data_IF_670686591309
#
_entry.id   IF_670686591309
#
_cell.length_a   1.000
_cell.length_b   1.000
_cell.length_c   1.000
_cell.angle_alpha   90.00
_cell.angle_beta   90.00
_cell.angle_gamma   90.00
#
_symmetry.space_group_name_H-M   'P 1'
#
loop_
_entity.id
_entity.type
_entity.pdbx_description
1 polymer ?
#
# COMPACT_ATOMS: atom_id res chain seq x y z
N UNK A 1 -14.25 -93.81 5.76
CA UNK A 1 -15.39 -94.30 5.59
C UNK A 1 -16.40 -93.59 5.01
N UNK A 2 -16.03 -94.51 3.12
CA UNK A 2 -16.62 -95.38 2.70
C UNK A 2 -17.98 -94.52 2.28
N UNK A 3 -17.91 -93.86 0.63
CA UNK A 3 -18.51 -94.56 -0.65
C UNK A 3 -19.71 -93.83 -0.83
N UNK A 4 -20.47 -93.82 -1.57
CA UNK A 4 -20.64 -93.84 -3.30
C UNK A 4 -21.75 -93.07 -3.78
N UNK A 5 -21.37 -92.10 -4.66
CA UNK A 5 -21.30 -92.48 -6.62
C UNK A 5 -22.80 -93.23 -7.22
N UNK A 6 -23.58 -92.19 -7.29
CA UNK A 6 -24.26 -92.67 -8.68
C UNK A 6 -25.39 -91.74 -9.09
N UNK A 7 -25.72 -91.86 -10.84
CA UNK A 7 -26.56 -91.37 -11.45
C UNK A 7 -26.70 -89.59 -11.73
N UNK A 8 -26.23 -89.91 -13.01
CA UNK A 8 -26.08 -90.25 -14.45
C UNK A 8 -27.71 -89.62 -15.00
N UNK A 9 -28.28 -88.73 -15.38
CA UNK A 9 -29.15 -88.79 -16.60
C UNK A 9 -28.81 -87.87 -17.49
N UNK A 10 -28.51 -88.62 -18.85
CA UNK A 10 -28.30 -88.32 -19.99
C UNK A 10 -29.55 -87.40 -20.77
N UNK A 11 -29.44 -86.21 -20.88
CA UNK A 11 -30.36 -85.37 -21.64
C UNK A 11 -29.75 -84.60 -22.70
N UNK A 12 -29.60 -86.12 -24.01
CA UNK A 12 -29.37 -85.30 -24.91
C UNK A 12 -30.21 -84.54 -26.03
N UNK A 13 -30.32 -82.85 -25.96
CA UNK A 13 -30.94 -82.21 -26.33
C UNK A 13 -30.69 -81.79 -28.16
N UNK A 14 -30.71 -82.45 -29.31
CA UNK A 14 -30.36 -81.60 -30.47
C UNK A 14 -29.65 -80.90 -30.90
N UNK A 15 -28.29 -80.42 -31.27
CA UNK A 15 -27.66 -79.25 -31.83
C UNK A 15 -28.46 -79.45 -33.60
N UNK A 16 -29.32 -78.72 -33.45
CA UNK A 16 -30.17 -78.39 -34.55
C UNK A 16 -28.94 -77.46 -35.25
N UNK A 17 -27.74 -77.54 -35.58
CA UNK A 17 -27.38 -76.92 -36.87
C UNK A 17 -28.30 -76.10 -37.87
N UNK A 18 -29.28 -74.60 -37.79
CA UNK A 18 -29.92 -74.20 -38.71
C UNK A 18 -28.67 -73.33 -39.16
N UNK A 19 -28.35 -74.04 -39.98
CA UNK A 19 -27.49 -72.23 -41.30
C UNK A 19 -28.53 -71.88 -41.35
N UNK A 20 -28.43 -70.69 -40.69
CA UNK A 20 -29.70 -69.56 -41.17
C UNK A 20 -28.32 -68.69 -42.20
N UNK A 21 -28.35 -68.35 -43.52
CA UNK A 21 -27.91 -67.20 -43.86
C UNK A 21 -28.07 -66.16 -43.25
N UNK A 22 -26.86 -65.81 -42.83
CA UNK A 22 -26.16 -64.56 -42.38
C UNK A 22 -26.46 -63.59 -43.03
N UNK A 23 -27.69 -63.25 -43.20
CA UNK A 23 -27.66 -61.51 -43.54
C UNK A 23 -26.86 -60.75 -42.93
N UNK A 24 -25.62 -60.40 -43.60
CA UNK A 24 -24.92 -59.23 -43.45
C UNK A 24 -25.51 -58.31 -43.28
N UNK A 25 -26.50 -57.85 -42.61
CA UNK A 25 -27.07 -56.75 -42.01
C UNK A 25 -25.55 -55.88 -41.88
N UNK A 26 -25.06 -55.04 -42.67
CA UNK A 26 -24.40 -53.74 -42.72
C UNK A 26 -24.59 -53.16 -41.31
N UNK A 27 -23.82 -53.41 -40.36
CA UNK A 27 -23.96 -52.23 -39.29
C UNK A 27 -24.28 -50.83 -39.51
N UNK A 28 -25.33 -50.60 -39.59
CA UNK A 28 -25.73 -48.78 -39.34
C UNK A 28 -24.66 -48.08 -38.67
N UNK A 29 -24.26 -47.15 -39.72
CA UNK A 29 -23.29 -46.25 -38.51
C UNK A 29 -23.77 -45.68 -37.05
N UNK A 30 -24.44 -46.43 -36.28
CA UNK A 30 -24.76 -46.23 -34.73
C UNK A 30 -23.58 -45.23 -34.48
N UNK A 31 -24.07 -44.09 -34.10
CA UNK A 31 -23.90 -42.83 -33.60
C UNK A 31 -23.50 -43.37 -32.12
N UNK A 32 -22.13 -43.84 -31.92
CA UNK A 32 -21.56 -43.82 -30.41
C UNK A 32 -22.55 -43.30 -29.34
N UNK A 33 -22.82 -43.64 -28.12
CA UNK A 33 -23.83 -42.95 -27.16
C UNK A 33 -23.22 -41.69 -26.79
N UNK A 34 -21.77 -41.87 -26.51
CA UNK A 34 -21.04 -40.86 -25.84
C UNK A 34 -20.90 -39.63 -27.05
N UNK A 35 -21.14 -39.39 -27.96
CA UNK A 35 -21.30 -38.57 -28.90
C UNK A 35 -22.33 -37.18 -28.41
N UNK A 36 -23.53 -38.13 -27.84
CA UNK A 36 -24.86 -37.15 -27.24
C UNK A 36 -24.62 -36.52 -25.88
N UNK A 37 -23.32 -37.03 -24.97
CA UNK A 37 -22.68 -35.87 -24.05
C UNK A 37 -21.85 -35.21 -24.50
N UNK A 38 -22.06 -34.57 -23.19
CA UNK A 38 -20.90 -33.00 -23.20
C UNK A 38 -20.07 -33.18 -22.06
N UNK A 39 -19.77 -33.83 -20.63
CA UNK A 39 -19.07 -34.40 -20.07
C UNK A 39 -20.03 -35.51 -19.16
N UNK A 40 -19.04 -36.13 -18.47
CA UNK A 40 -19.91 -36.96 -16.84
C UNK A 40 -18.44 -37.73 -16.94
N UNK A 41 -18.70 -37.98 -15.33
CA UNK A 41 -17.74 -38.86 -14.66
C UNK A 41 -17.81 -40.01 -14.44
N UNK A 42 -16.76 -40.98 -14.69
CA UNK A 42 -17.14 -42.57 -13.94
C UNK A 42 -15.56 -43.21 -13.47
N UNK A 43 -16.23 -43.65 -12.17
CA UNK A 43 -14.84 -43.77 -11.32
C UNK A 43 -14.08 -42.53 -10.92
N UNK A 44 -12.48 -42.44 -11.46
CA UNK A 44 -11.59 -41.86 -11.24
C UNK A 44 -11.20 -40.95 -12.51
N UNK A 45 -12.52 -40.57 -13.49
CA UNK A 45 -12.12 -40.01 -14.14
C UNK A 45 -13.22 -39.14 -14.81
N UNK A 46 -12.70 -37.70 -15.07
CA UNK A 46 -13.81 -36.63 -15.51
C UNK A 46 -13.54 -37.16 -17.63
N UNK A 47 -14.68 -37.97 -18.30
CA UNK A 47 -15.32 -37.99 -19.19
C UNK A 47 -15.61 -36.73 -20.25
N UNK A 48 -14.76 -36.00 -20.79
CA UNK A 48 -15.74 -34.62 -21.84
C UNK A 48 -15.47 -35.13 -23.59
N UNK A 49 -16.49 -34.92 -24.04
CA UNK A 49 -16.83 -34.85 -25.71
C UNK A 49 -16.23 -33.50 -26.20
N UNK A 50 -15.34 -33.24 -27.51
CA UNK A 50 -15.11 -32.46 -27.71
C UNK A 50 -15.33 -32.56 -29.05
N UNK A 51 -16.49 -31.66 -29.52
CA UNK A 51 -17.39 -31.54 -30.84
C UNK A 51 -16.12 -30.47 -31.71
N UNK A 52 -16.48 -31.03 -32.71
CA UNK A 52 -16.01 -30.30 -33.82
C UNK A 52 -16.87 -30.39 -35.39
N UNK A 53 -17.86 -29.27 -35.38
CA UNK A 53 -18.52 -29.59 -36.69
C UNK A 53 -18.21 -29.24 -37.84
N UNK A 54 -19.03 -29.08 -39.04
CA UNK A 54 -18.72 -28.63 -40.62
C UNK A 54 -17.48 -28.54 -41.05
N UNK A 55 -16.59 -29.08 -40.49
CA UNK A 55 -14.30 -28.80 -40.93
C UNK A 55 -14.21 -29.45 -42.33
N UNK A 56 -13.39 -28.45 -42.77
CA UNK A 56 -13.33 -28.92 -44.47
C UNK A 56 -12.60 -30.59 -44.37
N UNK A 57 -11.89 -30.36 -43.17
CA UNK A 57 -11.01 -31.88 -43.61
C UNK A 57 -10.79 -32.31 -41.91
N UNK A 58 -11.01 -33.92 -42.21
CA UNK A 58 -10.82 -34.75 -41.07
C UNK A 58 -9.87 -34.33 -39.67
N UNK A 59 -8.38 -33.73 -40.30
CA UNK A 59 -7.53 -33.65 -39.25
C UNK A 59 -7.80 -32.16 -38.56
N UNK A 60 -8.69 -31.03 -39.34
CA UNK A 60 -9.37 -30.13 -38.85
C UNK A 60 -9.77 -30.31 -37.79
N UNK A 61 -10.92 -30.92 -38.01
CA UNK A 61 -11.93 -31.36 -37.03
C UNK A 61 -10.89 -31.90 -36.07
N UNK A 62 -10.74 -33.30 -36.09
CA UNK A 62 -9.55 -33.68 -34.94
C UNK A 62 -9.17 -32.68 -33.85
N UNK A 63 -8.59 -31.43 -34.63
CA UNK A 63 -7.70 -30.79 -33.91
C UNK A 63 -8.91 -29.68 -32.90
N UNK A 64 -9.59 -29.49 -33.76
CA UNK A 64 -10.76 -28.47 -33.26
C UNK A 64 -11.72 -28.78 -32.02
N UNK A 65 -12.08 -29.99 -32.50
CA UNK A 65 -12.51 -31.19 -31.31
C UNK A 65 -11.72 -31.41 -30.22
N UNK A 66 -9.96 -31.65 -30.34
CA UNK A 66 -9.67 -31.61 -28.79
C UNK A 66 -9.58 -30.27 -28.41
N UNK A 67 -9.46 -28.85 -28.89
CA UNK A 67 -9.42 -27.83 -28.34
C UNK A 67 -10.64 -27.67 -27.58
N UNK A 68 -12.16 -28.06 -28.46
CA UNK A 68 -13.33 -27.54 -27.98
C UNK A 68 -13.30 -28.51 -26.81
N UNK A 69 -12.97 -29.69 -26.47
CA UNK A 69 -13.14 -30.41 -24.87
C UNK A 69 -12.48 -29.92 -24.02
N UNK A 70 -11.03 -29.38 -24.27
CA UNK A 70 -10.28 -28.54 -22.96
C UNK A 70 -10.85 -27.48 -22.77
N UNK A 71 -11.85 -26.68 -23.55
CA UNK A 71 -12.88 -25.70 -22.94
C UNK A 71 -13.97 -26.37 -21.96
N UNK A 72 -14.49 -27.76 -22.50
CA UNK A 72 -15.19 -27.94 -21.82
C UNK A 72 -14.76 -29.00 -20.76
N UNK A 73 -13.85 -29.06 -20.07
CA UNK A 73 -12.94 -29.38 -19.25
C UNK A 73 -12.64 -28.07 -18.02
N UNK A 74 -12.47 -27.18 -18.76
CA UNK A 74 -12.54 -25.78 -18.11
C UNK A 74 -13.26 -25.03 -17.70
N UNK A 75 -14.80 -25.42 -18.67
CA UNK A 75 -16.34 -25.25 -17.80
C UNK A 75 -16.46 -25.43 -17.25
N UNK A 76 -16.17 -27.28 -16.77
CA UNK A 76 -16.59 -28.35 -16.13
C UNK A 76 -16.45 -28.09 -15.07
N UNK A 77 -15.20 -28.08 -14.88
CA UNK A 77 -13.87 -28.05 -13.66
C UNK A 77 -13.72 -26.17 -12.50
N UNK A 78 -14.37 -25.65 -13.39
CA UNK A 78 -13.85 -24.06 -13.42
C UNK A 78 -12.41 -23.89 -13.27
N UNK A 79 -11.61 -24.84 -13.65
CA UNK A 79 -10.07 -24.46 -13.66
C UNK A 79 -10.10 -23.53 -15.28
N UNK A 80 -9.44 -22.37 -14.66
CA UNK A 80 -9.00 -21.34 -15.69
C UNK A 80 -7.67 -21.89 -16.80
N UNK A 81 -6.77 -22.30 -16.01
CA UNK A 81 -5.59 -23.08 -17.24
C UNK A 81 -5.60 -24.02 -16.65
N UNK A 82 -5.60 -25.64 -17.53
CA UNK A 82 -5.22 -26.82 -17.57
C UNK A 82 -3.49 -27.38 -17.77
N UNK A 83 -2.73 -26.40 -17.64
CA UNK A 83 -1.74 -26.67 -17.97
C UNK A 83 -1.04 -27.57 -16.42
N UNK A 84 -0.37 -29.05 -16.83
CA UNK A 84 0.19 -29.71 -16.30
C UNK A 84 -0.92 -31.02 -16.58
N UNK A 85 -2.06 -31.15 -16.63
CA UNK A 85 -3.16 -31.92 -16.85
C UNK A 85 -2.61 -32.92 -17.58
N UNK A 86 -2.68 -34.28 -17.74
CA UNK A 86 -2.69 -35.01 -18.78
C UNK A 86 -3.86 -35.20 -19.44
N UNK A 87 -4.48 -34.89 -20.54
CA UNK A 87 -5.65 -34.96 -21.19
C UNK A 87 -5.74 -36.13 -21.99
N UNK A 88 -6.19 -37.23 -22.22
CA UNK A 88 -5.87 -38.43 -22.73
C UNK A 88 -6.86 -38.64 -24.32
N UNK A 89 -6.75 -38.45 -25.15
CA UNK A 89 -7.84 -39.39 -25.95
C UNK A 89 -8.39 -40.45 -25.92
N UNK A 90 -9.44 -41.33 -25.97
CA UNK A 90 -9.98 -42.83 -25.67
C UNK A 90 -10.41 -42.63 -26.86
N UNK A 91 -11.29 -42.54 -27.63
CA UNK A 91 -12.15 -42.32 -28.69
C UNK A 91 -12.27 -40.99 -29.87
N UNK A 92 -12.30 -41.32 -30.86
CA UNK A 92 -12.76 -40.41 -32.38
C UNK A 92 -13.62 -40.89 -32.94
N UNK A 93 -14.91 -40.13 -33.24
CA UNK A 93 -15.91 -40.79 -33.96
C UNK A 93 -16.63 -39.46 -34.73
N UNK A 94 -15.80 -40.05 -36.39
CA UNK A 94 -16.10 -39.09 -37.82
C UNK A 94 -17.60 -39.24 -38.64
N UNK A 95 -18.33 -38.02 -38.71
CA UNK A 95 -19.59 -38.21 -39.34
C UNK A 95 -19.74 -37.20 -40.93
N UNK A 96 -19.30 -37.80 -41.89
CA UNK A 96 -19.39 -36.90 -42.96
C UNK A 96 -20.41 -36.23 -43.53
N UNK A 97 -20.78 -34.81 -43.42
CA UNK A 97 -21.89 -34.15 -44.04
C UNK A 97 -21.43 -33.61 -45.27
N UNK A 98 -22.37 -33.63 -46.49
CA UNK A 98 -21.93 -32.80 -47.23
C UNK A 98 -20.67 -32.36 -47.46
N UNK A 99 -19.68 -32.81 -48.09
CA UNK A 99 -18.36 -32.20 -48.22
C UNK A 99 -17.42 -31.67 -47.13
N UNK A 100 -17.91 -32.06 -46.20
CA UNK A 100 -17.70 -31.73 -44.63
C UNK A 100 -17.58 -33.03 -43.78
N UNK A 101 -17.08 -32.51 -42.44
CA UNK A 101 -16.93 -33.07 -41.24
C UNK A 101 -17.29 -33.02 -40.07
N UNK A 102 -17.58 -33.89 -39.09
CA UNK A 102 -18.25 -33.60 -37.58
C UNK A 102 -17.50 -34.59 -37.16
N UNK A 103 -16.57 -33.88 -36.45
CA UNK A 103 -15.78 -34.44 -35.28
C UNK A 103 -16.24 -34.51 -34.00
N UNK A 104 -16.19 -35.86 -33.11
CA UNK A 104 -16.29 -36.26 -32.12
C UNK A 104 -15.16 -36.57 -31.60
N UNK A 105 -14.33 -36.15 -30.24
CA UNK A 105 -13.64 -36.75 -29.67
C UNK A 105 -13.63 -36.68 -28.27
N UNK A 106 -13.79 -38.23 -27.89
CA UNK A 106 -13.98 -38.18 -26.39
C UNK A 106 -12.60 -38.23 -25.31
N UNK A 107 -12.71 -37.88 -24.37
CA UNK A 107 -11.21 -37.55 -23.79
C UNK A 107 -11.41 -37.57 -22.56
N UNK A 108 -10.38 -37.99 -21.82
CA UNK A 108 -10.57 -38.15 -20.32
C UNK A 108 -9.18 -37.46 -19.52
N UNK A 109 -9.69 -36.90 -18.05
CA UNK A 109 -8.60 -36.73 -17.29
C UNK A 109 -8.76 -36.97 -15.84
N UNK A 110 -7.80 -37.43 -14.95
CA UNK A 110 -8.01 -38.07 -13.63
C UNK A 110 -8.33 -36.90 -12.83
N UNK A 111 -9.61 -37.09 -11.93
CA UNK A 111 -10.21 -36.18 -11.24
C UNK A 111 -8.87 -35.96 -9.88
N UNK A 112 -8.10 -36.53 -9.79
CA UNK A 112 -7.60 -36.43 -8.90
C UNK A 112 -6.29 -35.37 -8.80
N UNK A 113 -6.02 -34.97 -10.45
CA UNK A 113 -5.03 -34.60 -10.59
C UNK A 113 -5.92 -33.03 -11.19
N UNK A 114 -7.01 -32.76 -11.32
CA UNK A 114 -8.05 -32.04 -11.48
C UNK A 114 -8.13 -31.44 -9.78
N UNK A 115 -8.14 -32.44 -8.91
CA UNK A 115 -8.03 -31.42 -7.43
C UNK A 115 -6.82 -30.95 -7.10
N UNK A 116 -6.15 -31.54 -7.43
CA UNK A 116 -5.03 -30.97 -6.85
C UNK A 116 -4.44 -30.04 -7.45
N UNK A 117 -4.93 -29.51 -8.74
CA UNK A 117 -4.86 -28.33 -9.15
C UNK A 117 -5.53 -27.17 -9.00
N UNK A 118 -6.86 -27.58 -8.86
CA UNK A 118 -7.38 -26.54 -7.81
C UNK A 118 -7.03 -26.12 -6.16
N UNK A 119 -6.55 -27.27 -5.46
CA UNK A 119 -5.83 -27.05 -4.36
C UNK A 119 -4.44 -26.07 -4.67
N UNK A 120 -3.72 -26.39 -5.66
CA UNK A 120 -2.74 -25.06 -5.08
C UNK A 120 -3.39 -24.03 -6.33
N UNK A 121 -4.02 -23.83 -6.96
CA UNK A 121 -4.88 -22.27 -7.31
C UNK A 121 -5.61 -21.95 -6.40
N UNK A 122 -6.04 -22.77 -5.34
CA UNK A 122 -6.49 -21.90 -4.05
C UNK A 122 -5.62 -21.23 -2.56
N UNK A 123 -4.41 -22.34 -3.19
CA UNK A 123 -3.39 -21.97 -2.02
C UNK A 123 -2.35 -20.88 -2.79
N UNK A 124 -2.24 -20.15 -3.88
CA UNK A 124 -1.54 -19.80 -4.31
C UNK A 124 -2.35 -17.91 -4.22
N UNK A 125 -3.57 -18.47 -4.71
CA UNK A 125 -5.07 -17.08 -4.47
C UNK A 125 -4.35 -16.79 -2.84
N UNK A 126 -5.06 -17.59 -1.85
CA UNK A 126 -4.68 -17.28 -0.80
C UNK A 126 -3.35 -16.32 -0.41
N UNK A 127 -2.25 -17.25 -0.58
CA UNK A 127 -0.85 -16.77 -0.52
C UNK A 127 -0.90 -15.01 -1.06
N UNK A 128 -1.54 -15.24 -2.34
CA UNK A 128 -1.42 -13.52 -3.05
C UNK A 128 -1.85 -12.76 -2.14
N UNK A 129 -3.73 -13.25 -1.59
CA UNK A 129 -4.01 -12.13 -0.33
C UNK A 129 -3.28 -11.97 0.74
N UNK A 130 -2.96 -13.05 1.42
CA UNK A 130 -2.45 -12.91 2.63
C UNK A 130 -1.25 -12.01 2.63
N UNK A 131 -0.46 -12.06 1.48
CA UNK A 131 0.97 -10.97 1.25
C UNK A 131 0.40 -9.60 0.96
N UNK A 132 -0.62 -8.96 -0.13
CA UNK A 132 -1.40 -8.29 0.06
C UNK A 132 -2.04 -7.26 1.65
N UNK A 133 -2.54 -8.24 2.38
CA UNK A 133 -2.87 -8.15 3.38
C UNK A 133 -1.77 -7.54 4.61
N UNK A 134 -0.60 -7.69 4.12
CA UNK A 134 0.46 -7.68 4.89
C UNK A 134 1.28 -5.98 4.78
N UNK A 135 1.02 -6.38 3.15
CA UNK A 135 1.69 -4.66 2.64
C UNK A 135 0.56 -3.68 3.09
N UNK A 136 -0.90 -4.11 3.60
CA UNK A 136 -1.69 -3.09 3.81
C UNK A 136 -1.39 -2.41 4.69
N UNK A 137 -1.35 -3.46 5.86
CA UNK A 137 -0.53 -2.86 7.35
C UNK A 137 0.52 -2.63 7.59
N UNK A 138 1.57 -3.31 6.82
CA UNK A 138 2.57 -2.18 6.91
C UNK A 138 2.42 -0.73 6.49
N UNK A 139 1.63 -0.66 5.24
CA UNK A 139 1.77 0.31 5.06
C UNK A 139 0.74 1.66 5.85
N UNK A 140 -0.29 1.23 6.95
CA UNK A 140 -1.12 1.46 7.36
C UNK A 140 -0.24 2.32 9.36
N UNK A 141 0.91 0.92 9.13
CA UNK A 141 1.39 1.40 10.15
C UNK A 141 2.80 2.38 10.46
N UNK A 142 3.24 2.03 9.13
CA UNK A 142 3.98 3.22 8.63
C UNK A 142 3.17 5.03 8.85
N UNK A 143 2.09 5.13 8.18
CA UNK A 143 1.21 6.26 8.32
C UNK A 143 0.92 6.65 9.71
N UNK A 144 0.63 5.94 10.46
CA UNK A 144 0.38 6.26 12.00
C UNK A 144 2.14 6.41 12.56
N UNK A 145 2.87 6.02 12.31
CA UNK A 145 4.02 6.68 13.24
C UNK A 145 4.46 7.84 12.33
N UNK A 146 4.18 8.19 11.07
CA UNK A 146 4.28 9.69 10.60
C UNK A 146 3.53 10.67 10.94
N UNK A 147 1.73 10.37 10.89
CA UNK A 147 1.03 10.73 12.56
C UNK A 147 1.49 11.54 13.76
N UNK A 148 1.82 10.41 14.62
CA UNK A 148 2.42 10.65 15.76
C UNK A 148 3.73 11.22 15.54
N UNK A 149 4.70 11.19 14.59
CA UNK A 149 5.57 12.34 14.72
C UNK A 149 5.11 13.17 14.32
N UNK A 150 4.03 13.91 13.51
CA UNK A 150 3.83 15.29 12.88
C UNK A 150 3.13 15.79 14.15
N UNK A 151 2.58 15.15 15.62
CA UNK A 151 1.78 15.81 16.34
C UNK A 151 2.82 16.05 17.30
N UNK A 152 3.82 15.30 17.57
CA UNK A 152 4.89 15.54 18.71
C UNK A 152 5.48 17.22 18.04
N UNK A 153 5.47 16.80 16.92
CA UNK A 153 6.51 18.49 15.99
C UNK A 153 5.71 19.30 16.09
N UNK A 154 4.13 19.16 15.93
CA UNK A 154 3.20 20.05 16.51
C UNK A 154 3.05 21.03 17.62
N UNK A 155 3.29 19.71 18.46
CA UNK A 155 3.07 20.53 20.34
C UNK A 155 4.41 20.59 20.43
N UNK A 156 5.67 20.86 19.77
CA UNK A 156 6.89 21.28 19.66
C UNK A 156 6.94 22.73 19.63
N UNK A 157 6.19 23.38 18.29
CA UNK A 157 6.14 23.97 17.24
C UNK A 157 5.30 24.92 18.64
N UNK A 158 4.40 24.63 18.79
CA UNK A 158 3.21 25.56 19.91
C UNK A 158 3.85 25.73 21.38
N UNK A 159 4.84 25.00 22.05
CA UNK A 159 5.65 24.85 23.46
C UNK A 159 6.54 26.67 22.64
N UNK A 160 7.42 26.37 21.63
CA UNK A 160 8.37 27.38 21.24
C UNK A 160 7.51 28.66 21.05
N UNK A 161 6.41 28.65 20.01
CA UNK A 161 5.52 30.10 19.76
C UNK A 161 5.39 30.25 21.23
N UNK A 162 4.43 29.54 22.66
CA UNK A 162 4.74 30.59 23.73
C UNK A 162 5.49 30.63 24.18
N UNK A 163 7.06 30.39 24.27
CA UNK A 163 8.22 30.72 24.68
C UNK A 163 8.87 31.98 23.84
N UNK A 164 8.15 31.90 22.70
CA UNK A 164 8.65 33.43 21.68
C UNK A 164 8.16 34.67 22.40
N UNK A 165 6.16 34.42 22.60
CA UNK A 165 5.76 35.42 22.85
C UNK A 165 6.00 36.30 24.36
N UNK A 166 6.35 35.05 25.30
CA UNK A 166 6.57 35.16 26.84
C UNK A 166 8.08 36.57 26.32
N UNK A 167 9.07 35.60 25.24
CA UNK A 167 10.55 36.86 25.40
C UNK A 167 10.21 38.30 25.22
N UNK A 168 9.07 37.89 23.91
CA UNK A 168 8.63 39.50 23.06
C UNK A 168 7.56 39.95 24.00
N UNK A 169 7.64 40.35 24.91
CA UNK A 169 6.68 40.59 25.71
C UNK A 169 7.52 40.99 26.82
N UNK A 170 8.33 40.19 27.14
CA UNK A 170 9.40 40.50 28.30
C UNK A 170 10.78 41.79 27.61
N UNK A 171 10.69 41.68 26.08
CA UNK A 171 11.65 42.65 25.89
C UNK A 171 11.03 43.81 25.60
N UNK A 172 9.62 43.85 25.18
CA UNK A 172 9.07 45.08 25.04
C UNK A 172 8.83 45.68 26.27
N UNK A 173 8.07 44.74 27.52
CA UNK A 173 8.22 45.45 28.73
C UNK A 173 9.61 46.05 29.05
N UNK A 174 10.08 45.47 29.25
CA UNK A 174 11.72 45.91 29.16
C UNK A 174 12.12 47.35 28.49
N UNK A 175 12.04 47.11 27.36
CA UNK A 175 11.79 48.79 26.58
C UNK A 175 11.06 49.57 26.45
N UNK A 176 9.76 49.27 27.31
CA UNK A 176 8.98 50.58 27.58
C UNK A 176 9.61 51.17 29.07
N UNK A 177 9.89 50.23 30.01
CA UNK A 177 10.19 50.66 31.51
C UNK A 177 11.28 51.52 30.97
N UNK A 178 12.44 51.29 29.66
CA UNK A 178 13.84 52.06 30.13
C UNK A 178 13.63 53.22 29.79
N UNK A 179 12.66 53.63 28.28
CA UNK A 179 12.46 54.71 27.86
C UNK A 179 11.49 55.39 29.07
N UNK A 180 10.70 54.62 29.99
CA UNK A 180 9.85 55.86 30.65
C UNK A 180 10.35 55.94 31.75
N UNK A 181 11.26 55.25 32.61
CA UNK A 181 11.95 55.62 33.92
C UNK A 181 13.52 56.06 33.39
N UNK A 182 14.30 55.55 32.66
CA UNK A 182 15.65 55.89 32.82
C UNK A 182 15.58 57.46 32.16
N UNK A 183 16.69 57.86 33.03
CA UNK A 183 16.96 59.27 33.14
C UNK A 183 18.64 59.94 33.11
N UNK A 184 19.04 61.02 32.77
CA UNK A 184 20.29 61.29 32.49
C UNK A 184 20.53 61.69 34.14
N UNK A 185 22.18 61.06 34.00
CA UNK A 185 22.45 61.42 35.66
C UNK A 185 22.23 60.33 36.62
N UNK A 186 21.23 59.37 36.48
CA UNK A 186 20.75 58.00 37.34
C UNK A 186 22.41 57.32 37.28
N UNK A 187 23.02 56.74 38.22
CA UNK A 187 23.53 55.82 38.66
C UNK A 187 23.35 54.05 38.00
N UNK A 188 23.99 53.54 37.76
CA UNK A 188 23.94 52.12 37.17
C UNK A 188 22.97 50.90 38.49
N UNK A 189 23.27 51.27 39.71
CA UNK A 189 22.59 50.72 41.00
C UNK A 189 21.02 51.20 41.13
N UNK A 190 20.62 52.44 40.45
CA UNK A 190 19.13 52.58 40.63
C UNK A 190 18.76 52.48 39.30
N UNK A 191 19.42 51.82 38.04
CA UNK A 191 18.39 51.44 36.75
C UNK A 191 18.72 49.54 37.33
N UNK A 192 19.77 49.49 37.39
CA UNK A 192 19.59 48.11 37.73
C UNK A 192 18.38 47.68 39.41
N UNK A 193 18.18 48.71 39.73
CA UNK A 193 17.21 48.44 41.20
C UNK A 193 15.90 48.82 40.53
N UNK A 194 15.84 49.66 39.09
CA UNK A 194 14.44 49.85 38.65
C UNK A 194 13.67 49.12 37.97
N UNK A 195 14.68 48.61 36.61
CA UNK A 195 14.40 47.70 35.79
C UNK A 195 14.85 46.32 35.84
N UNK A 196 15.54 46.02 37.19
CA UNK A 196 16.01 44.84 36.59
C UNK A 196 17.17 44.32 35.76
N UNK A 197 18.15 43.25 36.29
CA UNK A 197 19.17 42.52 35.67
C UNK A 197 19.59 43.13 34.21
N UNK A 198 19.89 43.85 33.70
CA UNK A 198 20.08 43.58 32.27
C UNK A 198 20.58 42.41 30.95
N UNK A 199 19.86 42.55 30.32
CA UNK A 199 19.82 41.79 29.09
C UNK A 199 20.72 41.23 28.63
N UNK A 200 21.87 42.22 28.21
CA UNK A 200 23.40 42.56 27.82
C UNK A 200 24.07 43.40 28.76
N UNK A 201 25.00 43.11 28.79
CA UNK A 201 26.26 44.05 29.30
C UNK A 201 27.55 43.93 28.13
N UNK A 202 27.72 45.16 27.82
CA UNK A 202 29.01 45.19 27.20
C UNK A 202 30.00 46.35 27.69
N UNK A 203 31.24 45.90 27.45
CA UNK A 203 32.47 46.70 28.08
C UNK A 203 32.63 47.62 26.62
N UNK A 204 32.83 49.02 27.59
CA UNK A 204 32.96 50.38 26.61
C UNK A 204 34.92 50.16 26.18
N UNK A 205 35.02 50.61 25.10
CA UNK A 205 36.66 50.11 24.25
C UNK A 205 37.69 51.15 25.12
N UNK A 206 37.13 52.21 25.90
CA UNK A 206 38.25 53.24 26.67
C UNK A 206 37.67 53.69 27.65
N UNK A 207 37.09 52.58 28.67
CA UNK A 207 36.73 52.68 30.19
C UNK A 207 36.36 51.35 30.76
N UNK A 208 36.26 51.37 32.27
CA UNK A 208 36.07 50.34 33.25
C UNK A 208 34.55 50.52 32.84
N UNK A 209 33.75 51.32 32.31
CA UNK A 209 32.27 51.22 32.20
C UNK A 209 31.67 50.15 31.42
N UNK A 210 30.51 49.92 31.57
CA UNK A 210 29.54 49.32 30.71
C UNK A 210 28.12 49.47 30.55
N UNK A 211 28.16 49.32 29.46
CA UNK A 211 26.81 49.46 28.68
C UNK A 211 25.53 48.33 29.36
N UNK A 212 24.26 48.94 29.45
CA UNK A 212 23.42 47.79 29.71
C UNK A 212 22.22 47.99 28.63
N UNK A 213 21.98 46.78 28.20
CA UNK A 213 20.82 46.34 27.12
C UNK A 213 19.74 46.23 28.24
N UNK A 214 18.60 47.41 28.10
CA UNK A 214 16.93 46.87 27.97
C UNK A 214 16.27 46.74 26.68
N UNK A 215 15.80 45.58 26.80
CA UNK A 215 14.79 45.92 24.94
C UNK A 215 15.90 46.36 24.12
N UNK A 216 14.83 47.04 23.97
CA UNK A 216 15.44 47.67 22.18
C UNK A 216 16.39 48.88 22.45
N UNK A 217 16.47 49.68 23.64
CA UNK A 217 17.55 50.72 23.90
C UNK A 217 18.53 50.10 24.70
N UNK A 218 19.66 51.04 24.63
CA UNK A 218 21.03 50.94 25.09
C UNK A 218 20.83 51.61 26.30
N UNK A 219 21.46 51.70 27.50
CA UNK A 219 21.66 53.07 28.95
C UNK A 219 23.05 52.55 28.58
N UNK A 220 23.48 53.96 28.08
CA UNK A 220 25.06 54.39 28.12
C UNK A 220 24.95 55.38 29.42
N UNK A 221 26.74 54.38 29.82
CA UNK A 221 27.17 55.13 31.18
C UNK A 221 28.43 56.45 30.83
N UNK A 222 28.50 57.26 31.40
CA UNK A 222 29.95 57.92 31.17
C UNK A 222 30.92 57.65 32.27
N UNK A 223 31.99 58.46 32.58
CA UNK A 223 33.16 57.76 33.22
C UNK A 223 32.74 58.19 34.57
N UNK A 224 31.84 58.26 35.12
CA UNK A 224 31.40 58.56 36.39
C UNK A 224 30.60 57.13 36.69
N UNK A 225 30.30 56.38 35.95
CA UNK A 225 29.31 55.74 35.76
C UNK A 225 28.02 55.72 36.31
N UNK A 226 27.47 57.28 35.82
CA UNK A 226 25.90 57.39 35.59
C UNK A 226 25.53 58.04 33.96
N UNK A 227 24.21 57.63 34.04
CA UNK A 227 23.64 57.35 32.76
C UNK A 227 24.04 58.63 31.82
N UNK A 228 24.62 58.84 30.81
CA UNK A 228 24.86 59.60 29.57
C UNK A 228 23.91 59.87 28.45
N UNK A 229 23.53 58.66 28.13
CA UNK A 229 22.03 58.92 27.41
C UNK A 229 21.56 57.48 27.02
N UNK A 230 20.00 57.67 26.60
CA UNK A 230 19.09 56.06 26.11
C UNK A 230 19.56 56.19 24.63
N UNK A 231 20.10 55.11 24.06
CA UNK A 231 20.13 55.19 22.70
C UNK A 231 19.15 53.85 22.08
N UNK A 232 18.48 53.55 20.62
CA UNK A 232 18.77 52.17 20.20
C UNK A 232 19.82 51.59 19.27
N UNK A 233 21.06 52.73 19.55
CA UNK A 233 22.38 52.53 18.88
C UNK A 233 23.24 52.16 20.30
N UNK A 234 24.14 51.92 19.75
CA UNK A 234 25.68 51.84 20.74
C UNK A 234 26.33 52.80 21.04
N UNK A 235 26.00 53.63 20.60
CA UNK A 235 26.43 55.34 20.73
C UNK A 235 25.24 56.52 21.08
N UNK A 236 25.93 57.48 22.04
CA UNK A 236 25.04 58.95 21.81
C UNK A 236 25.75 59.82 20.98
N UNK A 237 24.61 59.74 20.10
CA UNK A 237 24.70 61.33 19.22
C UNK A 237 24.42 62.28 20.13
N UNK A 238 25.93 63.26 19.94
CA UNK A 238 25.32 64.17 20.79
C UNK A 238 24.59 64.83 19.66
N UNK A 239 23.53 65.21 20.45
CA UNK A 239 22.66 66.26 19.58
C UNK A 239 22.32 67.69 20.12
N UNK A 240 23.34 68.85 19.56
CA UNK A 240 23.15 70.10 20.20
C UNK A 240 21.30 70.68 20.48
N UNK A 241 21.07 70.30 22.05
CA UNK A 241 19.75 70.93 22.15
C UNK A 241 19.71 72.27 23.28
N UNK A 242 18.97 73.14 22.20
CA UNK A 242 18.87 74.73 23.02
C UNK A 242 18.25 75.09 24.41
N UNK A 243 17.57 73.73 25.20
CA UNK A 243 17.04 73.69 26.25
C UNK A 243 17.39 72.89 27.20
N UNK A 244 17.78 73.08 28.85
CA UNK A 244 18.21 72.26 29.67
C UNK A 244 16.73 71.25 30.14
N UNK A 245 15.79 70.83 29.73
CA UNK A 245 14.74 70.54 30.28
C UNK A 245 13.75 69.55 29.07
N UNK A 246 14.21 69.85 27.51
CA UNK A 246 13.50 69.75 26.79
C UNK A 246 14.16 67.93 26.32
N UNK A 247 13.28 66.92 26.32
CA UNK A 247 13.62 66.12 25.12
C UNK A 247 14.53 65.88 23.90
N UNK A 248 15.46 65.65 23.55
CA UNK A 248 15.73 65.97 22.17
C UNK A 248 15.51 64.74 21.43
N UNK A 249 14.38 64.78 20.56
CA UNK A 249 14.21 63.45 19.84
C UNK A 249 14.82 63.82 18.58
N UNK A 250 15.96 62.82 18.29
CA UNK A 250 16.06 63.00 16.73
C UNK A 250 15.46 61.28 16.12
N UNK A 251 14.73 61.24 15.60
CA UNK A 251 14.23 60.02 14.96
C UNK A 251 13.73 59.35 16.01
N UNK A 252 14.04 57.80 16.41
CA UNK A 252 13.77 56.97 17.30
C UNK A 252 14.22 56.95 18.63
N UNK A 253 15.19 57.81 18.59
CA UNK A 253 16.87 57.95 19.68
C UNK A 253 15.87 59.24 20.98
N UNK A 254 16.24 58.93 22.24
CA UNK A 254 15.81 59.57 23.11
C UNK A 254 17.28 60.11 24.02
N UNK A 255 17.63 61.54 23.45
CA UNK A 255 18.76 61.68 23.79
C UNK A 255 18.70 62.95 25.01
N UNK A 256 18.98 62.57 26.41
CA UNK A 256 18.72 64.00 27.26
C UNK A 256 19.89 64.66 27.38
N UNK A 257 19.97 66.04 27.55
CA UNK A 257 21.40 66.62 27.38
C UNK A 257 21.13 67.75 28.67
N UNK A 258 21.96 67.68 29.58
CA UNK A 258 21.76 69.10 31.21
C UNK A 258 23.40 69.57 30.03
#
# INVERSE_FOLDING_TARGET
>A
MTLTINNIACITVCIFLGLVPGNFSYADNVKPFWTEKSSYIEGDNLYVVGVASNTASIEAGRMHAFENGKREIMNFTQISNLRGLAIITQMTYEEKVVNKYNVYRLMYVDYEDINSLKIMNFEQTKKNYDRYQQKQQEELNFKKNAINLLSKNKEELARLDQEYYKYASNYQMASEKALRYVKVGMSRKEIESLLGPPKSIQKHYSSYVYDLKYGKYWVIFNSADTVDCLSTSRSCVKVSCNNDNTRCTRGTDVSYYN
#
